data_IF_594108201537
#
_entry.id   IF_594108201537
#
_cell.length_a   1.000
_cell.length_b   1.000
_cell.length_c   1.000
_cell.angle_alpha   90.00
_cell.angle_beta   90.00
_cell.angle_gamma   90.00
#
_symmetry.space_group_name_H-M   'P 1'
#
loop_
_entity.id
_entity.type
_entity.pdbx_description
1 polymer ?
#
# COMPACT_ATOMS: atom_id res chain seq x y z
N UNK A 1 -20.15 -6.27 12.77
CA UNK A 1 -19.19 -6.96 11.92
C UNK A 1 -17.46 -5.94 11.87
N UNK A 2 -17.44 -5.88 13.81
CA UNK A 2 -15.80 -4.83 13.62
C UNK A 2 -14.76 -6.44 13.86
N UNK A 3 -14.59 -7.15 13.77
CA UNK A 3 -13.66 -8.16 13.81
C UNK A 3 -12.60 -8.27 12.54
N UNK A 4 -12.07 -7.86 11.75
CA UNK A 4 -11.45 -7.70 10.52
C UNK A 4 -10.39 -6.44 11.03
N UNK A 5 -9.00 -7.14 10.63
CA UNK A 5 -7.64 -5.95 10.77
C UNK A 5 -7.10 -5.78 9.60
N UNK A 6 -7.21 -4.47 9.19
CA UNK A 6 -6.50 -4.04 8.02
C UNK A 6 -4.82 -3.35 8.35
N UNK A 7 -3.80 -3.55 8.27
CA UNK A 7 -3.10 -3.45 8.37
C UNK A 7 -2.30 -2.29 6.55
N UNK A 8 -2.13 -1.45 7.07
CA UNK A 8 -1.87 -0.27 5.94
C UNK A 8 -0.18 0.46 6.49
N UNK A 9 0.90 0.20 5.29
CA UNK A 9 2.05 1.03 5.39
C UNK A 9 2.05 2.22 4.40
N UNK A 10 2.86 3.35 5.32
CA UNK A 10 2.16 4.51 4.29
C UNK A 10 1.43 5.17 4.47
N UNK A 11 0.97 4.86 5.81
CA UNK A 11 -0.52 5.52 6.43
C UNK A 11 -0.82 7.01 6.66
N UNK A 12 0.15 7.51 6.94
CA UNK A 12 0.50 8.84 7.25
C UNK A 12 -0.15 9.90 6.68
N UNK A 13 0.11 10.07 5.03
CA UNK A 13 -0.85 11.03 4.14
C UNK A 13 -1.24 9.96 2.73
N UNK A 14 -1.85 10.75 2.01
CA UNK A 14 -2.24 10.58 0.39
C UNK A 14 -3.16 9.30 0.78
N UNK A 15 -3.33 8.55 -0.29
CA UNK A 15 -3.61 7.09 0.03
C UNK A 15 -3.89 5.91 0.53
N UNK A 16 -2.60 6.16 1.51
CA UNK A 16 -2.57 5.22 2.70
C UNK A 16 -3.73 5.74 3.56
N UNK A 17 -3.87 6.59 4.25
CA UNK A 17 -4.42 7.63 4.93
C UNK A 17 -6.12 7.99 4.45
N UNK A 18 -6.29 8.05 2.76
CA UNK A 18 -7.21 8.33 2.45
C UNK A 18 -7.91 6.47 2.82
N UNK A 19 -7.04 5.39 3.04
CA UNK A 19 -7.92 3.98 2.99
C UNK A 19 -7.99 3.94 4.19
N UNK A 20 -7.10 4.33 5.40
CA UNK A 20 -7.72 4.14 6.56
C UNK A 20 -8.83 4.72 7.13
N UNK A 21 -8.97 6.08 6.45
CA UNK A 21 -10.45 6.58 6.69
C UNK A 21 -11.58 5.97 6.09
N UNK A 22 -11.38 5.18 4.73
CA UNK A 22 -12.35 4.28 4.18
C UNK A 22 -12.57 3.27 4.89
N UNK A 23 -11.49 2.58 5.35
CA UNK A 23 -11.55 1.16 6.05
C UNK A 23 -12.40 1.68 7.56
N UNK A 24 -11.95 2.44 8.35
CA UNK A 24 -12.39 3.12 9.46
C UNK A 24 -13.89 2.81 9.12
N UNK A 25 -14.61 3.71 8.15
CA UNK A 25 -16.03 3.51 7.65
C UNK A 25 -16.81 2.07 7.94
N UNK A 26 -16.10 0.92 7.19
CA UNK A 26 -16.36 -0.27 6.85
C UNK A 26 -16.21 -0.99 8.25
N UNK A 27 -15.73 -0.76 9.16
CA UNK A 27 -15.36 -0.78 10.52
C UNK A 27 -14.67 -1.87 10.76
N UNK A 28 -13.23 -1.76 10.41
CA UNK A 28 -12.00 -2.18 10.21
C UNK A 28 -11.56 -1.72 11.18
N UNK A 29 -10.54 -3.24 12.21
CA UNK A 29 -9.94 -2.39 12.72
C UNK A 29 -8.22 -1.98 12.12
N UNK A 30 -7.69 -1.04 12.19
CA UNK A 30 -6.51 -0.35 12.19
C UNK A 30 -5.16 -0.83 12.54
N UNK A 31 -4.23 -1.31 11.68
CA UNK A 31 -2.89 -1.09 12.06
C UNK A 31 -2.05 -0.11 10.69
N UNK A 32 -1.96 1.21 11.59
CA UNK A 32 -1.47 2.02 10.58
C UNK A 32 0.19 2.41 10.92
N UNK A 33 0.88 1.99 10.07
CA UNK A 33 2.62 2.33 9.74
C UNK A 33 3.06 3.19 8.80
N UNK A 34 4.16 3.95 9.46
CA UNK A 34 4.81 5.19 8.70
C UNK A 34 5.94 5.95 9.98
N UNK A 35 6.87 6.68 8.88
CA UNK A 35 7.91 6.70 9.89
C UNK A 35 7.49 8.27 10.75
N UNK A 36 6.16 8.93 10.04
CA UNK A 36 6.18 10.03 11.15
C UNK A 36 4.93 9.70 11.95
N UNK A 37 5.16 9.96 13.21
CA UNK A 37 4.52 9.17 14.50
C UNK A 37 3.38 10.23 14.71
N UNK A 38 3.54 11.50 14.59
CA UNK A 38 2.84 12.35 14.95
C UNK A 38 1.33 12.27 13.93
N UNK A 39 1.70 12.21 12.77
CA UNK A 39 0.42 12.25 11.81
C UNK A 39 -0.31 10.96 11.69
N UNK A 40 0.32 9.59 12.67
CA UNK A 40 -0.55 8.72 12.59
C UNK A 40 -0.95 9.04 13.80
N UNK A 41 -0.79 9.66 14.96
CA UNK A 41 -0.93 9.58 16.05
C UNK A 41 -2.50 10.87 15.69
N UNK A 42 -2.22 11.59 15.05
CA UNK A 42 -3.66 12.49 14.64
C UNK A 42 -4.64 11.67 13.95
N UNK A 43 -4.34 11.12 12.85
CA UNK A 43 -5.52 10.01 12.07
C UNK A 43 -5.36 9.13 13.12
N UNK A 44 -5.24 8.52 13.98
CA UNK A 44 -5.97 7.78 14.72
C UNK A 44 -7.17 8.61 15.59
N UNK A 45 -6.27 9.56 16.05
CA UNK A 45 -7.82 10.37 17.17
C UNK A 45 -8.69 10.64 16.46
N UNK A 46 -8.38 10.89 14.59
CA UNK A 46 -9.80 11.43 13.66
C UNK A 46 -10.52 10.22 14.06
N UNK A 47 -10.12 9.05 13.33
CA UNK A 47 -10.50 7.44 13.28
C UNK A 47 -11.24 6.78 14.22
N UNK A 48 -11.08 7.06 16.04
CA UNK A 48 -11.53 6.18 16.71
C UNK A 48 -10.49 5.76 17.54
N UNK A 49 -9.67 6.11 18.23
CA UNK A 49 -8.10 5.18 18.56
C UNK A 49 -8.13 4.06 19.61
N UNK A 50 -9.34 3.70 19.97
CA UNK A 50 -9.97 2.66 20.70
C UNK A 50 -9.36 1.18 19.32
N UNK A 51 -9.99 1.39 17.98
CA UNK A 51 -9.68 1.07 16.74
C UNK A 51 -8.53 1.01 16.25
N UNK A 52 -8.03 1.49 16.56
CA UNK A 52 -6.37 1.86 15.71
C UNK A 52 -5.11 1.76 16.34
N UNK A 53 -4.41 0.77 15.93
CA UNK A 53 -2.77 0.73 16.46
C UNK A 53 -2.15 1.39 15.38
N UNK A 54 -1.47 2.50 15.96
CA UNK A 54 -0.25 3.04 15.13
C UNK A 54 1.24 2.73 15.59
N UNK A 55 1.83 2.25 14.32
CA UNK A 55 2.85 1.95 14.63
C UNK A 55 4.47 3.02 13.84
N UNK A 56 5.39 3.75 14.21
CA UNK A 56 6.40 3.75 14.28
C UNK A 56 6.87 3.18 13.42
N UNK A 57 7.14 2.77 11.59
CA UNK A 57 8.00 1.54 11.08
C UNK A 57 8.59 2.40 9.36
N UNK A 58 9.97 2.27 9.58
CA UNK A 58 10.62 1.68 8.53
C UNK A 58 10.59 0.44 7.82
N UNK A 59 9.54 0.82 5.99
CA UNK A 59 9.52 -0.35 6.00
C UNK A 59 10.74 -1.50 5.02
N UNK A 60 12.16 -0.37 5.33
CA UNK A 60 12.84 -1.02 5.13
C UNK A 60 14.07 -1.48 5.94
N UNK A 61 13.42 -1.89 7.50
CA UNK A 61 13.12 -2.25 8.46
C UNK A 61 13.37 -3.49 8.95
N UNK A 62 13.43 -5.17 8.61
CA UNK A 62 12.87 -6.21 9.14
C UNK A 62 12.43 -6.01 9.83
N UNK A 63 13.03 -5.84 11.39
CA UNK A 63 12.93 -6.19 12.37
C UNK A 63 11.64 -4.96 12.89
N UNK A 64 11.32 -3.78 12.77
CA UNK A 64 10.80 -3.14 12.84
C UNK A 64 9.02 -3.44 12.17
N UNK A 65 8.82 -4.49 11.17
CA UNK A 65 8.09 -4.79 10.23
C UNK A 65 7.08 -5.93 11.64
N UNK A 66 8.47 -6.88 11.37
CA UNK A 66 7.90 -7.77 12.21
C UNK A 66 7.31 -7.56 13.95
N UNK A 67 7.86 -6.23 14.51
CA UNK A 67 7.80 -5.71 15.72
C UNK A 67 6.16 -5.37 15.74
N UNK A 68 5.72 -4.65 14.04
CA UNK A 68 4.50 -4.07 14.55
C UNK A 68 3.63 -5.74 13.99
N UNK A 69 3.73 -6.70 13.35
CA UNK A 69 3.06 -7.33 13.11
C UNK A 69 3.00 -8.39 14.71
N UNK A 70 3.48 -7.88 15.16
CA UNK A 70 3.29 -8.83 16.27
C UNK A 70 2.65 -7.97 17.82
N UNK A 71 3.11 -6.70 17.75
CA UNK A 71 2.12 -5.85 18.09
C UNK A 71 0.49 -5.81 17.81
N UNK A 72 0.27 -6.19 16.20
CA UNK A 72 -0.72 -6.04 15.83
C UNK A 72 -1.49 -7.23 16.52
N UNK A 73 -0.90 -8.72 16.03
CA UNK A 73 -1.72 -9.97 16.89
C UNK A 73 -1.90 -9.51 18.58
N UNK A 74 -0.88 -8.94 18.93
CA UNK A 74 -1.33 -8.82 20.52
C UNK A 74 -2.36 -7.93 21.06
N UNK A 75 -2.67 -6.61 20.06
CA UNK A 75 -3.54 -5.60 20.01
C UNK A 75 -5.25 -5.96 19.68
N UNK A 76 -4.70 -7.10 19.07
CA UNK A 76 -6.05 -7.44 18.28
C UNK A 76 -6.46 -8.95 17.43
N UNK A 77 -5.65 -9.78 17.88
CA UNK A 77 -5.28 -10.82 18.28
C UNK A 77 -5.59 -11.65 16.73
N UNK A 78 -5.14 -10.68 15.55
CA UNK A 78 -5.30 -11.06 14.18
C UNK A 78 -4.88 -9.91 12.68
N UNK A 79 -4.43 -10.43 11.89
CA UNK A 79 -4.50 -9.80 10.95
C UNK A 79 -5.06 -10.16 9.78
N UNK A 80 -6.19 -9.46 8.61
CA UNK A 80 -7.35 -10.16 7.89
C UNK A 80 -6.38 -10.06 6.42
N UNK A 81 -6.15 -8.35 6.33
CA UNK A 81 -5.53 -8.01 5.25
C UNK A 81 -4.36 -7.15 5.55
N UNK A 82 -3.78 -7.03 4.72
CA UNK A 82 -2.13 -5.95 4.45
C UNK A 82 -2.62 -5.14 3.52
N UNK A 83 -2.24 -3.90 3.09
CA UNK A 83 -2.07 -2.88 1.90
C UNK A 83 -0.50 -2.41 2.37
N UNK A 84 0.07 -3.25 1.52
CA UNK A 84 1.97 -2.71 1.10
C UNK A 84 1.38 -1.36 -0.33
N UNK A 85 1.55 -0.30 0.69
CA UNK A 85 1.19 1.06 0.23
C UNK A 85 2.42 1.74 0.16
N UNK A 86 3.55 1.79 0.87
CA UNK A 86 4.83 2.65 1.53
C UNK A 86 5.02 3.19 0.44
N UNK A 87 5.80 4.07 -0.48
CA UNK A 87 6.62 4.15 -1.54
C UNK A 87 6.64 5.51 -1.32
N UNK A 88 7.94 5.62 -2.86
CA UNK A 88 8.52 7.18 -2.86
C UNK A 88 8.84 7.25 -4.49
N UNK A 89 8.48 8.58 -4.62
CA UNK A 89 8.80 8.99 -6.53
C UNK A 89 10.50 8.93 -6.95
N UNK A 90 10.44 9.21 -7.69
CA UNK A 90 11.46 9.39 -8.60
C UNK A 90 12.52 10.63 -8.34
N UNK A 91 13.19 10.92 -8.70
CA UNK A 91 14.24 12.41 -9.22
C UNK A 91 14.40 12.70 -10.79
N UNK A 92 14.07 13.90 -11.05
CA UNK A 92 14.81 14.13 -11.95
C UNK A 92 15.59 13.83 -12.42
N UNK A 93 15.73 14.09 -14.01
CA UNK A 93 17.63 13.82 -14.77
C UNK A 93 17.50 12.54 -15.42
N UNK A 94 16.63 11.47 -15.42
CA UNK A 94 16.24 10.28 -16.12
C UNK A 94 17.83 9.37 -16.13
N UNK A 95 18.02 8.74 -16.25
CA UNK A 95 18.93 7.95 -16.15
C UNK A 95 20.57 8.09 -16.36
N UNK A 96 20.88 9.47 -17.24
CA UNK A 96 21.94 10.11 -17.70
C UNK A 96 22.50 10.83 -15.92
N UNK A 97 21.48 11.45 -15.47
CA UNK A 97 21.67 12.62 -14.56
C UNK A 97 20.83 12.43 -13.33
N UNK A 98 20.20 11.50 -12.59
CA UNK A 98 19.65 11.40 -11.94
C UNK A 98 20.03 11.26 -10.96
N UNK A 99 19.78 11.60 -9.61
CA UNK A 99 20.54 11.11 -8.00
C UNK A 99 19.96 9.62 -7.85
N UNK A 100 21.44 9.65 -7.68
CA UNK A 100 21.54 7.66 -7.50
C UNK A 100 21.62 7.47 -6.02
N UNK A 101 21.38 8.42 -5.05
CA UNK A 101 21.31 7.89 -3.50
C UNK A 101 19.72 8.26 -3.70
N UNK A 102 18.73 9.52 -4.56
CA UNK A 102 17.51 9.29 -4.53
C UNK A 102 16.83 7.57 -5.26
N UNK A 103 17.25 6.95 -5.95
CA UNK A 103 17.26 6.16 -6.47
C UNK A 103 17.44 4.90 -5.73
N UNK A 104 18.40 4.65 -4.90
CA UNK A 104 18.58 3.56 -3.76
C UNK A 104 17.72 3.65 -2.80
N UNK A 105 17.22 4.82 -2.24
CA UNK A 105 16.20 4.72 -1.45
C UNK A 105 14.81 4.54 -1.95
N UNK A 106 14.62 5.02 -3.44
CA UNK A 106 13.40 4.59 -3.59
C UNK A 106 13.00 3.46 -3.85
N UNK A 107 14.22 1.99 -4.47
CA UNK A 107 14.45 0.88 -4.72
C UNK A 107 14.11 0.31 -3.34
N UNK A 108 14.85 0.57 -2.59
CA UNK A 108 14.99 -0.03 -0.89
C UNK A 108 13.41 0.19 -0.69
N UNK A 109 12.22 1.62 -0.86
CA UNK A 109 11.37 1.36 -0.30
C UNK A 109 9.97 0.83 -1.20
N UNK A 110 9.95 0.85 -2.46
CA UNK A 110 9.34 0.54 -3.34
C UNK A 110 9.16 -0.90 -3.42
N UNK A 111 10.54 -1.61 -3.56
CA UNK A 111 10.90 -3.34 -4.02
C UNK A 111 11.08 -4.04 -2.68
N UNK A 112 12.25 -3.65 -1.95
CA UNK A 112 12.91 -4.40 -0.64
C UNK A 112 11.76 -4.31 0.25
N UNK A 113 11.19 -2.93 0.98
CA UNK A 113 10.19 -2.46 1.60
C UNK A 113 8.78 -3.90 1.33
N UNK A 114 8.60 -3.45 0.09
CA UNK A 114 7.56 -4.48 0.01
C UNK A 114 7.51 -5.75 0.17
N UNK A 115 8.64 -6.34 -0.17
CA UNK A 115 8.86 -7.95 -0.08
C UNK A 115 9.50 -8.09 1.34
N UNK A 116 9.74 -7.30 2.38
CA UNK A 116 10.19 -7.09 3.85
C UNK A 116 8.78 -7.24 4.81
N UNK A 117 6.94 -6.76 3.98
CA UNK A 117 6.18 -6.30 4.50
C UNK A 117 5.55 -7.69 4.14
N UNK A 118 5.48 -8.15 3.64
CA UNK A 118 5.21 -9.65 2.86
C UNK A 118 5.66 -10.60 3.50
N UNK A 119 7.18 -10.71 3.62
CA UNK A 119 7.76 -11.30 4.50
C UNK A 119 7.25 -12.06 6.46
N UNK A 120 7.11 -10.22 6.90
CA UNK A 120 6.44 -10.46 8.24
C UNK A 120 4.87 -10.43 8.29
N UNK A 121 4.48 -10.21 7.56
CA UNK A 121 2.95 -10.22 7.31
C UNK A 121 2.55 -12.05 7.01
N UNK A 122 2.73 -12.64 5.86
CA UNK A 122 2.46 -13.47 5.12
C UNK A 122 1.92 -14.92 6.36
N UNK A 123 3.02 -15.07 7.16
CA UNK A 123 2.53 -15.76 8.23
C UNK A 123 1.11 -16.10 8.75
N UNK A 124 0.62 -14.36 9.48
CA UNK A 124 -0.44 -14.32 9.47
C UNK A 124 -1.57 -14.72 8.96
N UNK A 125 -1.22 -14.00 7.43
CA UNK A 125 -2.31 -13.94 6.82
C UNK A 125 -2.79 -15.16 6.00
N UNK A 126 -1.82 -16.21 5.70
CA UNK A 126 -1.66 -17.65 5.74
C UNK A 126 -2.57 -18.05 6.77
N UNK A 127 -2.36 -17.83 7.72
CA UNK A 127 -3.39 -18.90 8.82
C UNK A 127 -5.15 -18.46 9.04
N UNK A 128 -5.21 -16.94 7.98
CA UNK A 128 -6.45 -16.15 8.11
C UNK A 128 -6.91 -16.64 6.96
N UNK A 129 -6.39 -16.87 5.67
CA UNK A 129 -6.74 -16.87 4.35
C UNK A 129 -7.04 -15.63 3.88
N UNK A 130 -6.32 -14.96 4.48
CA UNK A 130 -6.46 -13.46 4.25
C UNK A 130 -5.96 -12.42 2.88
N UNK A 131 -6.32 -11.63 2.81
CA UNK A 131 -5.83 -10.84 1.27
C UNK A 131 -4.89 -9.84 1.39
N UNK A 132 -3.66 -9.44 1.02
CA UNK A 132 -2.69 -9.07 0.60
C UNK A 132 -3.07 -7.84 -0.95
N UNK A 133 -3.28 -6.31 -0.63
CA UNK A 133 -3.07 -5.41 -1.53
C UNK A 133 -1.71 -4.72 -1.57
N UNK A 134 -1.43 -4.44 -2.77
CA UNK A 134 -0.06 -3.85 -3.39
C UNK A 134 -0.32 -2.62 -4.04
N UNK A 135 0.58 -1.45 -3.95
CA UNK A 135 -0.13 -0.17 -4.63
C UNK A 135 1.76 -0.19 -5.91
N UNK A 136 0.84 -0.93 -6.58
CA UNK A 136 1.39 -0.89 -8.03
C UNK A 136 0.90 0.50 -8.56
N UNK A 137 0.96 0.76 -9.88
CA UNK A 137 0.76 1.79 -10.34
C UNK A 137 0.63 1.86 -12.27
N UNK A 138 0.03 2.76 -12.85
CA UNK A 138 0.25 2.89 -14.10
C UNK A 138 1.02 2.89 -15.10
N UNK A 139 2.57 3.45 -13.88
CA UNK A 139 3.53 3.23 -14.45
C UNK A 139 4.29 2.09 -14.41
N UNK A 140 3.82 1.11 -13.71
CA UNK A 140 4.21 -0.27 -13.76
C UNK A 140 3.70 -1.05 -15.00
N UNK A 141 2.82 -0.39 -15.95
CA UNK A 141 2.07 -1.43 -16.69
C UNK A 141 2.54 -0.14 -18.36
N UNK A 142 2.89 0.83 -18.50
CA UNK A 142 3.33 1.69 -19.81
C UNK A 142 5.13 1.73 -19.15
N UNK A 143 5.77 1.98 -20.73
CA UNK A 143 6.69 2.71 -20.84
C UNK A 143 6.98 4.18 -20.55
N UNK A 144 8.13 4.69 -19.60
CA UNK A 144 8.17 5.86 -19.22
C UNK A 144 9.76 6.10 -19.39
N UNK A 145 10.31 7.01 -20.70
CA UNK A 145 11.31 6.91 -20.85
C UNK A 145 12.49 7.60 -19.35
N UNK A 146 13.34 6.78 -19.11
CA UNK A 146 14.11 7.68 -17.82
C UNK A 146 14.06 6.99 -16.61
N UNK A 147 12.78 6.50 -16.39
CA UNK A 147 11.87 6.51 -15.58
C UNK A 147 12.52 5.45 -14.52
N UNK A 148 13.74 5.32 -13.55
CA UNK A 148 14.00 4.23 -12.65
C UNK A 148 12.40 4.06 -11.90
N UNK A 149 11.29 5.37 -11.29
CA UNK A 149 10.38 4.98 -10.49
C UNK A 149 9.54 3.76 -11.27
N UNK A 150 9.60 3.91 -12.64
CA UNK A 150 8.57 3.12 -13.82
C UNK A 150 8.94 1.49 -13.78
N UNK A 151 10.49 1.58 -13.13
CA UNK A 151 11.04 0.00 -13.15
C UNK A 151 10.66 -0.38 -11.92
N UNK A 152 10.50 0.42 -10.65
CA UNK A 152 10.35 -0.22 -9.53
C UNK A 152 8.61 -0.48 -9.59
N UNK A 153 8.25 -0.03 -9.99
CA UNK A 153 6.49 -0.10 -10.21
C UNK A 153 6.06 -1.46 -10.89
N UNK A 154 7.04 -1.76 -12.33
CA UNK A 154 7.06 -3.18 -12.62
C UNK A 154 7.44 -4.46 -12.02
N UNK A 155 8.45 -4.08 -11.11
CA UNK A 155 8.85 -4.91 -10.12
C UNK A 155 7.97 -5.30 -9.02
N UNK A 156 7.40 -3.98 -8.74
CA UNK A 156 5.85 -4.78 -7.54
C UNK A 156 4.98 -5.42 -8.03
N UNK A 157 4.57 -4.57 -9.88
CA UNK A 157 3.79 -6.14 -11.07
C UNK A 157 4.21 -7.61 -10.84
N UNK A 158 5.34 -7.59 -10.94
CA UNK A 158 5.82 -9.04 -10.96
C UNK A 158 6.09 -9.55 -9.57
N UNK A 159 5.75 -8.93 -8.64
CA UNK A 159 5.94 -9.13 -7.26
C UNK A 159 4.41 -9.71 -6.75
N UNK A 160 3.80 -8.96 -7.36
CA UNK A 160 2.27 -9.36 -7.29
C UNK A 160 1.80 -10.63 -7.76
N UNK A 161 2.13 -10.56 -9.25
CA UNK A 161 2.15 -12.22 -10.04
C UNK A 161 2.11 -13.37 -9.70
N UNK A 162 4.30 -13.35 -9.27
CA UNK A 162 4.44 -14.32 -8.46
C UNK A 162 3.91 -14.93 -7.07
N UNK A 163 3.58 -13.95 -5.83
CA UNK A 163 3.11 -13.96 -5.10
C UNK A 163 1.76 -14.65 -4.97
N UNK A 164 1.09 -14.18 -6.46
CA UNK A 164 -0.31 -15.01 -6.04
C UNK A 164 -0.40 -16.33 -6.98
N UNK A 165 1.03 -16.47 -7.37
CA UNK A 165 1.22 -18.33 -7.70
C UNK A 165 1.83 -19.03 -6.57
N UNK A 166 2.65 -18.15 -5.96
CA UNK A 166 3.14 -18.91 -4.59
C UNK A 166 1.87 -19.12 -3.36
N UNK A 167 0.93 -18.48 -3.29
CA UNK A 167 -0.11 -18.31 -2.77
C UNK A 167 -1.62 -19.39 -3.41
N UNK A 168 -1.26 -20.05 -4.72
CA UNK A 168 -2.10 -21.14 -5.06
C UNK A 168 -2.54 -21.84 -4.40
N UNK A 169 -3.92 -22.18 -4.11
CA UNK A 169 -4.69 -23.21 -2.87
C UNK A 169 -4.58 -22.94 -1.64
N UNK A 170 -4.10 -21.88 -1.35
CA UNK A 170 -4.03 -21.30 0.07
C UNK A 170 -5.39 -20.66 0.51
N UNK A 171 -6.64 -20.05 -0.42
CA UNK A 171 -7.81 -19.20 0.00
C UNK A 171 -7.22 -17.77 -0.07
N UNK A 172 -5.50 -17.40 -0.29
CA UNK A 172 -5.71 -16.03 -0.06
C UNK A 172 -5.76 -15.24 -1.13
N UNK A 173 -5.87 -14.32 -1.07
CA UNK A 173 -5.93 -12.98 -2.41
C UNK A 173 -5.01 -12.21 -2.12
N UNK A 174 -4.76 -11.62 -3.91
CA UNK A 174 -3.51 -10.58 -3.80
C UNK A 174 -3.77 -10.07 -5.06
N UNK A 175 -3.89 -8.78 -4.50
CA UNK A 175 -4.63 -7.11 -5.73
C UNK A 175 -3.58 -6.49 -5.96
N UNK A 176 -3.36 -6.03 -6.91
CA UNK A 176 -2.58 -5.00 -7.09
C UNK A 176 -3.44 -3.76 -7.57
N UNK A 177 -3.30 -2.35 -6.75
CA UNK A 177 -3.47 -1.47 -6.77
C UNK A 177 -2.93 -0.30 -7.69
N UNK A 178 -3.80 -0.06 -9.03
CA UNK A 178 -2.38 0.75 -9.69
C UNK A 178 -2.78 2.48 -10.49
N UNK A 179 -2.41 2.79 -9.90
CA UNK A 179 -3.05 4.09 -9.66
C UNK A 179 -2.33 5.05 -11.22
N UNK A 180 -2.89 6.02 -11.51
CA UNK A 180 -2.58 7.11 -12.32
C UNK A 180 -1.66 8.40 -11.43
N UNK A 181 -2.12 9.66 -12.13
CA UNK A 181 -1.93 10.60 -11.41
C UNK A 181 -2.53 10.89 -10.18
N UNK A 182 -2.21 10.79 -9.04
CA UNK A 182 -3.17 11.02 -7.88
C UNK A 182 -2.86 12.09 -6.81
N UNK A 183 -3.93 13.38 -7.01
CA UNK A 183 -3.28 14.64 -5.92
C UNK A 183 -3.12 13.91 -4.50
N UNK A 184 -1.86 14.01 -4.45
CA UNK A 184 -1.13 13.63 -2.62
C UNK A 184 -0.25 14.15 -2.68
N UNK A 185 0.60 14.32 -1.51
CA UNK A 185 1.58 14.67 -0.76
C UNK A 185 3.28 14.04 -1.96
N UNK A 186 2.47 13.02 -2.67
CA UNK A 186 3.97 12.38 -3.34
C UNK A 186 4.41 13.16 -4.57
N UNK A 187 3.80 14.23 -5.14
CA UNK A 187 3.74 15.44 -5.85
C UNK A 187 4.28 16.64 -4.94
N UNK A 188 5.57 17.40 -5.38
CA UNK A 188 5.72 19.08 -4.79
C UNK A 188 4.66 19.62 -5.26
N UNK A 189 4.12 19.47 -6.18
CA UNK A 189 3.47 20.05 -6.97
C UNK A 189 2.02 19.00 -7.38
N UNK A 190 0.49 19.90 -6.99
CA UNK A 190 -0.55 18.84 -7.58
C UNK A 190 -0.48 18.87 -9.32
N UNK A 191 -0.70 17.19 -9.31
CA UNK A 191 -0.74 17.25 -10.79
C UNK A 191 -1.88 17.78 -11.54
N UNK A 192 -1.68 18.29 -12.55
CA UNK A 192 -2.80 18.43 -13.50
C UNK A 192 -3.89 17.56 -13.84
N UNK A 193 -5.19 17.26 -13.89
CA UNK A 193 -6.09 16.39 -14.20
C UNK A 193 -5.75 14.87 -13.28
N UNK A 194 -5.38 15.11 -11.88
CA UNK A 194 -5.12 14.21 -11.24
C UNK A 194 -6.79 13.60 -10.19
N UNK A 195 -6.34 12.13 -9.78
CA UNK A 195 -7.52 11.53 -9.03
C UNK A 195 -7.37 12.07 -7.91
N UNK A 196 -8.23 11.99 -6.70
CA UNK A 196 -8.31 12.47 -5.48
C UNK A 196 -8.23 11.35 -4.76
N UNK A 197 -7.55 11.32 -3.79
CA UNK A 197 -6.48 9.76 -2.88
C UNK A 197 -7.84 9.23 -2.80
N UNK A 198 -9.00 9.65 -2.18
CA UNK A 198 -10.32 9.02 -1.84
C UNK A 198 -10.78 7.85 -2.92
N UNK A 199 -10.31 8.10 -4.27
CA UNK A 199 -11.09 7.45 -5.38
C UNK A 199 -9.87 5.91 -5.53
N UNK A 200 -8.82 6.14 -5.23
CA UNK A 200 -7.94 4.66 -4.84
C UNK A 200 -8.40 3.98 -3.77
N UNK A 201 -8.75 4.46 -2.77
CA UNK A 201 -9.13 4.41 -1.50
C UNK A 201 -10.88 3.34 -1.85
N UNK A 202 -11.51 4.23 -2.69
CA UNK A 202 -12.95 3.23 -2.94
C UNK A 202 -12.32 2.14 -3.79
N UNK A 203 -11.14 2.08 -4.89
CA UNK A 203 -10.85 1.02 -5.23
C UNK A 203 -9.94 -0.18 -4.20
N UNK A 204 -9.67 0.26 -3.27
CA UNK A 204 -9.31 -0.78 -2.59
C UNK A 204 -10.87 -1.19 -1.71
N UNK A 205 -11.04 -0.53 -0.80
CA UNK A 205 -12.56 -0.91 -0.16
C UNK A 205 -13.06 -2.06 -1.33
N UNK A 206 -13.12 -1.60 -2.07
CA UNK A 206 -13.96 -2.72 -3.41
C UNK A 206 -13.58 -3.88 -3.61
N UNK A 207 -12.16 -4.31 -3.56
CA UNK A 207 -11.15 -5.14 -3.74
C UNK A 207 -11.34 -5.94 -2.12
N UNK A 208 -11.12 -5.28 -0.90
CA UNK A 208 -11.28 -6.12 0.34
C UNK A 208 -13.04 -6.18 0.49
N UNK A 209 -14.07 -5.97 0.15
CA UNK A 209 -15.38 -5.95 0.03
C UNK A 209 -16.19 -7.19 -0.72
N UNK A 210 -15.19 -7.73 -1.46
CA UNK A 210 -15.58 -8.79 -2.21
C UNK A 210 -15.36 -10.14 -1.46
N UNK A 211 -16.72 -11.28 -1.75
CA UNK A 211 -16.51 -12.31 -1.16
C UNK A 211 -15.37 -13.33 -1.23
N UNK A 212 -15.08 -14.16 -0.52
CA UNK A 212 -13.82 -15.00 -0.70
C UNK A 212 -13.68 -15.78 -2.04
N UNK A 213 -13.95 -16.11 -1.85
CA UNK A 213 -14.10 -16.74 -3.51
C UNK A 213 -13.70 -15.92 -4.88
N UNK A 214 -13.91 -14.50 -4.51
CA UNK A 214 -13.76 -14.00 -5.61
C UNK A 214 -12.10 -12.83 -5.46
N UNK A 215 -11.24 -13.36 -6.15
CA UNK A 215 -9.80 -12.74 -6.40
C UNK A 215 -9.91 -11.62 -7.61
N UNK A 216 -9.89 -9.91 -7.01
CA UNK A 216 -9.80 -9.20 -7.53
C UNK A 216 -8.17 -9.33 -7.99
N UNK A 217 -7.57 -8.99 -9.25
CA UNK A 217 -6.43 -9.58 -9.44
C UNK A 217 -5.27 -8.30 -9.71
N UNK A 218 -6.61 -7.09 -10.04
CA UNK A 218 -5.50 -5.63 -10.59
C UNK A 218 -6.39 -4.81 -10.48
N UNK A 219 -6.78 -3.53 -10.16
CA UNK A 219 -7.48 -2.33 -10.25
C UNK A 219 -6.50 -1.38 -11.06
N UNK A 220 -6.96 -0.75 -12.43
CA UNK A 220 -6.47 0.22 -12.77
C UNK A 220 -7.00 1.58 -12.79
N UNK A 221 -6.87 2.16 -11.82
CA UNK A 221 -7.75 3.45 -12.12
C UNK A 221 -6.68 4.99 -12.65
N UNK A 222 -6.90 5.28 -13.56
CA UNK A 222 -6.68 6.57 -14.00
C UNK A 222 -7.99 7.88 -14.44
N UNK A 223 -7.13 9.30 -14.26
CA UNK A 223 -8.01 9.87 -14.60
C UNK A 223 -8.58 10.28 -15.74
N UNK A 224 -9.93 10.65 -16.11
CA UNK A 224 -10.41 11.26 -17.61
C UNK A 224 -9.83 12.12 -18.19
N UNK A 225 -9.28 11.97 -19.38
CA UNK A 225 -8.55 13.48 -19.77
C UNK A 225 -9.20 14.06 -20.08
N UNK A 226 -9.23 15.64 -20.00
CA UNK A 226 -10.03 16.22 -20.46
C UNK A 226 -10.98 15.94 -22.03
N UNK A 227 -11.86 16.84 -21.97
CA UNK A 227 -12.57 17.25 -23.45
C UNK A 227 -11.23 18.15 -24.39
N UNK A 228 -11.31 17.61 -25.42
CA UNK A 228 -10.47 18.59 -26.52
C UNK A 228 -11.91 20.11 -26.72
#
# INVERSE_FOLDING_TARGET
MHDRVLLITGASSGIGAATARAAAREGYQLVLAARSADKLTSLAQELGPENVLTCEVDVTDLKQQQAMVEHAIETFGRIDAVFANAGRGGSPGGFSSADHDAWREMILTNIYGVGLTLQACLPELKRRQGHVLLTGSAAGRTTIPGSMYSATKWAVTGIGYNLREELRGTGMRVTLIEPGMVDTPFFDEPPEYALADRDIANAVIYALSQPPHVDVNEILVRPTPPRE
#
